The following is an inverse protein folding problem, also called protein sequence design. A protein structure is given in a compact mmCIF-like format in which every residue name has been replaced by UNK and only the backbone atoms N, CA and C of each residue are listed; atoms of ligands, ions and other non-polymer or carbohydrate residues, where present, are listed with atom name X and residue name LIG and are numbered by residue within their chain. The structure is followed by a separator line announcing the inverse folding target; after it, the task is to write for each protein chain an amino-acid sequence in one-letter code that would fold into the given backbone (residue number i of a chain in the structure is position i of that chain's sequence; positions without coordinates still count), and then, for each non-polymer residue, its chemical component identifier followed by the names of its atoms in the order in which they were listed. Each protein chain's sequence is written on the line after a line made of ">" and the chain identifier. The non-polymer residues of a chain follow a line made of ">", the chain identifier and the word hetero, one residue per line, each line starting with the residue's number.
data_IF_614218490188
#
_entry.id   IF_614218490188
#
_cell.length_a   1.000
_cell.length_b   1.000
_cell.length_c   1.000
_cell.angle_alpha   90.00
_cell.angle_beta   90.00
_cell.angle_gamma   90.00
#
_symmetry.space_group_name_H-M   'P 1'
#
loop_
_entity.id
_entity.type
_entity.pdbx_description
1 polymer ?
#
# COMPACT_ATOMS: atom_id res chain seq x y z
N UNK A 1 -27.81 21.57 51.77
CA UNK A 1 -26.99 20.17 52.04
C UNK A 1 -26.59 18.80 50.49
N UNK A 2 -28.02 18.61 51.17
CA UNK A 2 -27.99 17.29 50.24
C UNK A 2 -27.79 17.35 48.89
N UNK A 3 -28.74 18.41 48.00
CA UNK A 3 -29.08 18.56 46.49
C UNK A 3 -27.65 19.18 45.86
N UNK A 4 -26.51 19.61 46.09
CA UNK A 4 -25.31 20.00 45.43
C UNK A 4 -24.43 18.41 45.34
N UNK A 5 -24.73 17.52 46.29
CA UNK A 5 -23.69 16.63 46.19
C UNK A 5 -24.37 15.48 45.22
N UNK A 6 -25.55 15.49 44.65
CA UNK A 6 -26.41 14.79 43.86
C UNK A 6 -25.80 15.05 42.43
N UNK A 7 -26.19 16.33 42.44
CA UNK A 7 -25.88 17.41 41.08
C UNK A 7 -24.51 17.51 40.77
N UNK A 8 -23.23 16.89 41.32
CA UNK A 8 -21.97 16.93 41.04
C UNK A 8 -21.54 15.22 40.75
N UNK A 9 -22.38 14.91 40.86
CA UNK A 9 -22.15 13.21 41.16
C UNK A 9 -22.45 12.67 39.85
N UNK A 10 -23.84 13.38 39.22
CA UNK A 10 -24.11 13.14 37.81
C UNK A 10 -23.64 14.29 36.45
N UNK A 11 -22.88 15.03 37.49
CA UNK A 11 -21.95 15.82 36.09
C UNK A 11 -20.77 14.90 35.90
N UNK A 12 -20.12 14.42 37.04
CA UNK A 12 -18.89 13.54 36.69
C UNK A 12 -19.49 12.18 36.04
N UNK A 13 -19.94 11.86 36.76
CA UNK A 13 -20.57 10.29 35.96
C UNK A 13 -20.93 10.61 34.41
N UNK A 14 -21.41 11.66 33.96
CA UNK A 14 -21.59 12.07 32.31
C UNK A 14 -20.38 12.42 31.83
N UNK A 15 -19.37 13.30 32.48
CA UNK A 15 -18.17 13.44 31.71
C UNK A 15 -17.34 12.37 31.62
N UNK A 16 -17.35 11.21 32.80
CA UNK A 16 -16.60 10.18 32.26
C UNK A 16 -17.29 9.04 31.00
N UNK A 17 -18.74 8.89 30.93
CA UNK A 17 -19.31 8.65 30.05
C UNK A 17 -18.92 9.23 28.88
N UNK A 18 -18.60 10.34 28.67
CA UNK A 18 -18.14 11.26 27.12
C UNK A 18 -16.79 10.58 27.18
N UNK A 19 -15.66 10.62 28.19
CA UNK A 19 -14.81 10.34 28.03
C UNK A 19 -14.55 8.95 26.91
N UNK A 20 -15.49 7.62 28.16
CA UNK A 20 -15.75 6.64 27.38
C UNK A 20 -16.33 6.29 26.04
N UNK A 21 -17.09 7.09 25.47
CA UNK A 21 -17.54 7.17 24.34
C UNK A 21 -16.66 7.70 23.31
N UNK A 22 -16.03 8.87 23.28
CA UNK A 22 -14.86 9.30 22.93
C UNK A 22 -13.53 8.63 22.71
N UNK A 23 -13.21 7.74 23.31
CA UNK A 23 -11.96 6.71 23.42
C UNK A 23 -12.21 5.39 22.73
N UNK A 24 -13.79 5.28 22.67
CA UNK A 24 -14.88 3.69 21.77
C UNK A 24 -14.34 4.29 20.32
N UNK A 25 -14.73 5.71 19.92
CA UNK A 25 -14.89 6.43 19.10
C UNK A 25 -13.43 6.40 18.21
N UNK A 26 -12.63 6.95 18.93
CA UNK A 26 -10.95 6.98 18.82
C UNK A 26 -10.49 4.98 18.47
N UNK A 27 -11.23 4.44 18.71
CA UNK A 27 -10.20 3.23 18.57
C UNK A 27 -10.56 2.53 17.75
N UNK A 28 -12.03 3.03 17.40
CA UNK A 28 -12.58 2.43 15.74
C UNK A 28 -12.18 2.73 14.63
N UNK A 29 -11.55 4.40 15.09
CA UNK A 29 -10.92 5.28 13.96
C UNK A 29 -9.26 4.16 13.73
N UNK A 30 -8.71 4.39 14.72
CA UNK A 30 -7.17 3.68 14.64
C UNK A 30 -7.58 1.79 13.97
N UNK A 31 -8.70 1.34 14.67
CA UNK A 31 -8.90 -0.01 14.16
C UNK A 31 -8.80 -0.10 12.57
N UNK A 32 -9.88 0.55 11.96
CA UNK A 32 -10.12 1.05 10.26
C UNK A 32 -9.24 1.31 9.87
N UNK A 33 -7.86 2.36 10.47
CA UNK A 33 -7.19 2.52 10.08
C UNK A 33 -5.60 1.71 9.52
N UNK A 34 -5.50 1.42 10.63
CA UNK A 34 -4.91 0.11 11.15
C UNK A 34 -5.06 -1.21 9.41
N UNK A 35 -6.31 -1.53 9.74
CA UNK A 35 -6.85 -2.80 8.86
C UNK A 35 -6.77 -2.54 7.70
N UNK A 36 -6.97 -1.14 7.07
CA UNK A 36 -6.95 -0.77 5.58
C UNK A 36 -5.64 -0.27 5.52
N UNK A 37 -4.62 -0.01 6.15
CA UNK A 37 -2.87 0.58 5.43
C UNK A 37 -2.20 -0.45 6.18
N UNK A 38 -2.21 -1.43 7.32
CA UNK A 38 -1.27 -1.88 7.59
C UNK A 38 -1.32 -3.96 7.64
N UNK A 39 -0.63 -4.63 6.24
CA UNK A 39 -0.51 -5.76 5.83
C UNK A 39 0.19 -6.65 5.99
N UNK A 40 0.13 -7.79 6.57
CA UNK A 40 1.41 -8.73 6.63
C UNK A 40 1.88 -9.41 5.66
N UNK A 41 2.88 -9.55 5.72
CA UNK A 41 3.85 -10.10 4.13
C UNK A 41 2.98 -11.06 3.68
N UNK A 42 2.47 -12.23 4.07
CA UNK A 42 2.08 -13.21 3.87
C UNK A 42 0.21 -13.10 3.21
N UNK A 43 -0.08 -12.20 3.63
CA UNK A 43 -1.31 -11.63 3.31
C UNK A 43 -1.42 -11.18 1.82
N UNK A 44 -0.45 -10.61 1.57
CA UNK A 44 0.01 -10.03 0.50
C UNK A 44 0.41 -10.84 -0.52
N UNK A 45 0.89 -12.32 -0.74
CA UNK A 45 1.25 -13.03 -1.33
C UNK A 45 -0.42 -13.37 -2.51
N UNK A 46 0.24 -13.75 -3.85
CA UNK A 46 -0.94 -13.91 -4.49
C UNK A 46 -0.96 -13.07 -5.78
N UNK A 47 -2.03 -13.47 -7.07
CA UNK A 47 -2.09 -12.42 -7.54
C UNK A 47 -2.86 -11.45 -7.70
N UNK A 48 -2.48 -10.16 -8.34
CA UNK A 48 -2.93 -9.18 -8.54
C UNK A 48 -3.02 -8.76 -10.51
N UNK A 49 -4.67 -7.78 -10.23
CA UNK A 49 -4.56 -7.42 -11.72
C UNK A 49 -4.51 -5.42 -11.70
N UNK A 50 -3.84 -5.16 -12.91
CA UNK A 50 -3.86 -3.50 -12.88
C UNK A 50 -5.21 -3.36 -13.86
N UNK A 51 -5.47 -1.99 -12.78
CA UNK A 51 -6.79 -1.40 -13.26
C UNK A 51 -6.73 0.42 -13.63
N UNK A 52 -7.36 0.47 -14.43
CA UNK A 52 -7.31 2.07 -15.01
C UNK A 52 -6.02 2.14 -15.75
N UNK A 53 -5.43 0.65 -16.15
CA UNK A 53 -3.91 1.30 -16.92
C UNK A 53 -4.21 2.14 -18.14
N UNK A 54 -5.39 2.20 -18.58
CA UNK A 54 -5.40 3.16 -19.97
C UNK A 54 -4.62 4.42 -20.60
N UNK A 55 -4.12 5.15 -18.69
CA UNK A 55 -3.49 5.99 -18.99
C UNK A 55 -2.05 5.89 -19.22
N UNK A 56 -1.57 6.95 -20.44
CA UNK A 56 -0.07 6.87 -21.07
C UNK A 56 0.52 7.81 -20.26
N UNK A 57 0.40 8.68 -19.64
CA UNK A 57 1.09 9.53 -18.83
C UNK A 57 2.11 9.05 -18.09
N UNK A 58 2.25 8.23 -17.13
CA UNK A 58 3.25 8.06 -16.55
C UNK A 58 4.12 6.31 -17.13
N UNK A 59 4.77 6.65 -17.91
CA UNK A 59 5.63 5.51 -18.89
C UNK A 59 6.66 4.41 -18.04
N UNK A 60 6.63 4.92 -16.94
CA UNK A 60 6.91 3.39 -16.21
C UNK A 60 5.69 2.51 -15.67
N UNK A 61 4.57 2.75 -15.84
CA UNK A 61 3.57 2.18 -15.01
C UNK A 61 2.99 1.57 -16.24
N UNK A 62 2.32 0.33 -16.07
CA UNK A 62 1.88 -0.51 -17.40
C UNK A 62 0.76 0.11 -17.80
N UNK A 63 0.67 0.10 -19.27
CA UNK A 63 -0.35 0.89 -20.23
C UNK A 63 -1.41 -0.22 -20.80
N UNK A 64 -1.41 -1.61 -20.26
CA UNK A 64 -1.94 -2.18 -21.08
C UNK A 64 -1.98 -3.34 -19.28
N UNK A 65 -3.42 -4.33 -19.80
CA UNK A 65 -4.13 -5.58 -18.89
C UNK A 65 -2.45 -6.02 -18.59
N UNK A 66 -2.33 -6.23 -17.41
CA UNK A 66 -1.02 -6.82 -16.60
C UNK A 66 -1.45 -7.96 -14.95
N UNK A 67 -0.67 -8.32 -14.98
CA UNK A 67 -0.90 -9.08 -14.03
C UNK A 67 0.65 -9.24 -12.90
N UNK A 68 0.49 -8.96 -11.84
CA UNK A 68 1.48 -8.99 -10.71
C UNK A 68 1.12 -10.40 -9.60
N UNK A 69 2.43 -10.73 -9.68
CA UNK A 69 2.44 -12.32 -8.71
C UNK A 69 3.30 -12.03 -7.83
N UNK A 70 2.75 -11.81 -6.54
CA UNK A 70 4.09 -12.08 -5.63
C UNK A 70 4.21 -13.08 -4.57
N UNK A 71 4.91 -13.95 -4.76
CA UNK A 71 5.41 -15.33 -4.06
C UNK A 71 6.30 -14.91 -2.65
N UNK A 72 6.49 -15.92 -2.38
CA UNK A 72 6.95 -16.58 -0.67
C UNK A 72 8.19 -15.52 -0.54
N UNK A 73 8.88 -16.04 -1.81
CA UNK A 73 10.43 -16.02 -1.21
C UNK A 73 11.19 -14.34 -1.75
N UNK A 74 9.98 -13.39 -1.30
CA UNK A 74 10.35 -11.99 -1.76
C UNK A 74 10.31 -11.76 -3.49
N UNK A 75 10.12 -12.51 -4.06
CA UNK A 75 10.03 -12.25 -5.65
C UNK A 75 8.75 -12.50 -6.37
N UNK A 76 8.78 -11.53 -7.49
CA UNK A 76 7.72 -11.49 -8.14
C UNK A 76 7.52 -11.47 -9.70
N UNK A 77 6.53 -11.70 -10.15
CA UNK A 77 6.36 -11.88 -11.77
C UNK A 77 5.38 -11.07 -12.31
N UNK A 78 5.81 -10.38 -13.25
CA UNK A 78 4.40 -10.02 -14.19
C UNK A 78 4.60 -9.32 -15.86
N UNK A 79 3.63 -9.71 -16.45
CA UNK A 79 4.07 -9.77 -18.13
C UNK A 79 4.65 -8.42 -18.62
N UNK A 80 4.65 -7.77 -17.83
CA UNK A 80 4.90 -6.31 -17.89
C UNK A 80 6.42 -6.05 -17.67
N UNK A 81 7.05 -6.09 -16.35
CA UNK A 81 7.90 -5.99 -15.57
C UNK A 81 9.04 -7.22 -15.40
N UNK A 82 8.88 -8.26 -16.27
CA UNK A 82 9.54 -9.27 -15.89
C UNK A 82 9.65 -10.38 -15.19
N UNK A 83 10.38 -10.48 -13.99
CA UNK A 83 10.82 -10.93 -13.29
C UNK A 83 11.88 -10.21 -12.15
N UNK A 84 11.33 -10.29 -11.07
CA UNK A 84 12.00 -9.30 -9.89
C UNK A 84 11.55 -9.71 -8.30
N UNK A 85 12.09 -9.06 -7.94
CA UNK A 85 12.27 -9.05 -6.20
C UNK A 85 11.22 -7.86 -5.71
N UNK A 86 10.40 -7.98 -4.59
CA UNK A 86 10.31 -6.92 -3.92
C UNK A 86 10.37 -7.34 -2.14
N UNK A 87 10.11 -6.15 -1.54
CA UNK A 87 10.52 -5.50 -0.13
C UNK A 87 9.21 -4.94 0.48
N UNK A 88 8.76 -5.23 1.48
CA UNK A 88 8.22 -4.88 2.53
C UNK A 88 8.23 -3.98 3.27
N UNK A 89 8.09 -2.54 3.78
CA UNK A 89 8.44 -2.18 5.11
C UNK A 89 7.26 -1.41 5.88
N UNK A 90 7.25 -1.15 6.94
CA UNK A 90 6.23 -0.64 7.41
C UNK A 90 6.09 1.13 8.18
N UNK A 91 5.81 2.00 8.03
CA UNK A 91 5.89 3.33 8.18
C UNK A 91 4.42 3.22 9.32
N UNK A 92 4.39 5.16 9.77
CA UNK A 92 3.19 5.68 10.55
C UNK A 92 2.25 5.43 9.27
N UNK A 93 2.28 5.43 7.87
CA UNK A 93 1.69 5.77 6.62
C UNK A 93 0.94 4.34 6.26
N UNK A 94 1.47 3.42 6.72
CA UNK A 94 1.03 2.17 6.57
C UNK A 94 2.23 1.16 5.79
N UNK A 95 1.91 -0.40 5.16
CA UNK A 95 2.45 -1.02 4.70
C UNK A 95 2.91 -0.31 2.81
N UNK A 96 4.37 -0.11 3.22
CA UNK A 96 4.94 -0.12 1.85
C UNK A 96 5.65 -1.05 1.01
N UNK A 97 5.63 -1.15 -0.04
CA UNK A 97 6.31 -2.26 -0.63
C UNK A 97 7.20 -1.39 -2.18
N UNK A 98 8.47 -2.21 -2.22
CA UNK A 98 9.16 -1.81 -3.06
C UNK A 98 9.57 -2.79 -3.94
N UNK A 99 9.69 -2.53 -5.36
CA UNK A 99 9.30 -3.35 -6.76
C UNK A 99 10.52 -3.46 -7.53
N UNK A 100 11.61 -4.27 -7.29
CA UNK A 100 12.98 -4.23 -8.24
C UNK A 100 13.30 -4.89 -9.10
N UNK A 101 13.23 -4.90 -10.60
CA UNK A 101 13.27 -5.60 -11.15
C UNK A 101 14.17 -5.02 -12.62
N UNK A 102 14.51 -5.64 -14.17
CA UNK A 102 15.28 -5.69 -15.17
C UNK A 102 16.65 -6.44 -14.70
N UNK A 103 17.03 -7.02 -15.61
CA UNK A 103 18.37 -7.85 -15.36
C UNK A 103 19.32 -7.92 -16.17
N UNK A 104 20.54 -7.37 -16.19
CA UNK A 104 21.65 -7.33 -17.01
C UNK A 104 22.24 -6.21 -17.41
N UNK A 105 22.97 -6.14 -18.57
CA UNK A 105 23.64 -4.41 -18.76
C UNK A 105 23.12 -4.16 -20.40
N UNK A 106 22.88 -3.13 -20.50
CA UNK A 106 23.09 -2.51 -21.83
C UNK A 106 24.53 -2.13 -22.43
N UNK A 107 25.17 -2.28 -23.00
CA UNK A 107 26.30 -2.16 -23.62
C UNK A 107 26.33 -0.70 -24.61
N UNK A 108 26.01 0.14 -24.47
CA UNK A 108 25.80 1.31 -25.62
C UNK A 108 27.31 2.02 -26.14
N UNK A 109 27.73 2.14 -27.12
CA UNK A 109 29.05 2.63 -28.05
C UNK A 109 28.60 3.82 -27.92
N UNK A 110 29.02 5.24 -27.21
CA UNK A 110 29.31 6.76 -27.48
C UNK A 110 30.98 6.92 -27.81
N UNK A 111 31.30 7.19 -29.39
CA UNK A 111 32.05 8.05 -29.76
C UNK A 111 33.21 7.09 -29.04
N UNK A 112 33.21 5.74 -29.59
CA UNK A 112 34.13 4.92 -29.59
C UNK A 112 34.33 4.30 -27.96
N UNK A 113 33.69 4.93 -27.33
CA UNK A 113 33.46 4.47 -25.68
C UNK A 113 32.40 3.70 -25.41
N UNK A 114 32.86 2.33 -24.87
CA UNK A 114 31.90 1.26 -24.42
C UNK A 114 31.05 1.64 -22.95
N UNK A 115 29.92 2.29 -22.58
CA UNK A 115 29.36 2.34 -21.52
C UNK A 115 28.68 1.22 -21.28
N UNK A 116 28.55 0.75 -19.98
CA UNK A 116 27.73 -0.14 -19.55
C UNK A 116 26.68 0.64 -18.62
N UNK A 117 25.27 0.41 -19.04
CA UNK A 117 23.81 0.76 -18.44
C UNK A 117 23.72 -0.25 -17.65
N UNK A 118 23.51 0.11 -16.29
CA UNK A 118 22.16 -1.00 -15.75
C UNK A 118 21.02 -1.14 -16.14
N UNK A 119 20.27 -2.14 -16.61
CA UNK A 119 18.62 -2.46 -16.59
C UNK A 119 18.08 -2.46 -15.29
N UNK A 120 18.60 -2.37 -14.69
CA UNK A 120 17.86 -2.40 -12.96
C UNK A 120 17.16 -1.09 -12.62
N UNK A 121 16.24 -1.61 -12.58
CA UNK A 121 15.29 -0.17 -12.22
C UNK A 121 14.14 -0.65 -10.66
N UNK A 122 13.99 0.26 -9.98
CA UNK A 122 12.78 0.09 -8.88
C UNK A 122 11.96 1.21 -8.36
N UNK A 123 10.84 0.75 -8.19
CA UNK A 123 10.31 1.83 -7.60
C UNK A 123 9.52 1.75 -6.01
N UNK A 124 8.93 2.53 -5.47
CA UNK A 124 8.59 2.11 -4.02
C UNK A 124 7.20 2.87 -4.38
N UNK A 125 6.57 2.29 -3.41
CA UNK A 125 4.41 2.79 -3.31
C UNK A 125 3.95 1.89 -1.94
N UNK A 126 2.90 2.24 -2.11
CA UNK A 126 2.66 1.82 -1.00
C UNK A 126 1.28 0.70 -1.13
N UNK A 127 0.90 0.10 -0.41
CA UNK A 127 -0.48 -0.88 -0.57
C UNK A 127 -1.85 -0.74 0.88
N UNK A 128 -2.63 -0.31 0.18
CA UNK A 128 -4.01 -0.13 0.84
C UNK A 128 -5.17 -1.20 0.50
N UNK A 129 -5.98 -0.51 1.57
CA UNK A 129 -7.50 -0.90 1.03
C UNK A 129 -8.59 0.04 1.39
N UNK A 130 -9.34 -0.28 -0.15
CA UNK A 130 -10.50 1.05 0.18
C UNK A 130 -11.89 0.78 1.07
N UNK A 131 -12.32 1.06 1.67
CA UNK A 131 -13.14 1.32 2.82
C UNK A 131 -13.66 -0.26 3.47
N UNK A 132 -12.42 -0.58 4.38
CA UNK A 132 -12.35 -1.71 4.84
C UNK A 132 -13.43 -3.30 4.23
N UNK A 133 -13.70 -3.13 3.24
CA UNK A 133 -14.14 -4.30 2.43
C UNK A 133 -13.52 -4.79 1.05
N UNK A 134 -12.85 -3.60 0.64
CA UNK A 134 -11.76 -4.49 -0.47
C UNK A 134 -11.21 -5.13 -0.76
N UNK A 135 -10.04 -5.77 -1.58
CA UNK A 135 -9.22 -6.06 -1.95
C UNK A 135 -8.07 -5.25 -1.63
N UNK A 136 -6.78 -5.51 -0.72
CA UNK A 136 -5.90 -4.96 -0.76
C UNK A 136 -5.15 -4.65 -2.41
N UNK A 137 -4.79 -3.44 -2.34
CA UNK A 137 -4.36 -2.56 -4.00
C UNK A 137 -3.14 -2.33 -3.69
N UNK A 138 -1.86 -2.24 -4.54
CA UNK A 138 -0.16 -1.51 -4.24
C UNK A 138 -1.14 -0.68 -5.74
N UNK A 139 -0.85 0.67 -5.21
CA UNK A 139 -1.19 1.51 -5.88
C UNK A 139 0.26 2.12 -6.70
N UNK A 140 -0.44 2.52 -8.09
CA UNK A 140 0.71 2.48 -9.13
C UNK A 140 1.32 4.32 -9.09
N UNK A 141 -0.40 4.95 -8.96
CA UNK A 141 -0.30 6.24 -9.30
C UNK A 141 -1.69 6.64 -8.67
N UNK A 142 -1.84 7.67 -7.78
CA UNK A 142 -2.67 8.10 -6.69
C UNK A 142 -3.91 9.02 -8.07
N UNK A 143 -3.27 9.93 -8.60
CA UNK A 143 -4.05 11.04 -9.19
C UNK A 143 -5.35 10.45 -10.22
N UNK A 144 -4.65 9.48 -10.43
CA UNK A 144 -5.16 8.45 -12.09
C UNK A 144 -5.76 7.20 -11.52
N UNK A 145 -5.82 7.01 -9.99
CA UNK A 145 -6.09 5.92 -8.94
C UNK A 145 -6.18 4.82 -10.07
N UNK A 146 -4.33 4.37 -10.58
CA UNK A 146 -4.32 3.53 -10.91
C UNK A 146 -3.40 2.68 -10.10
N UNK A 147 -3.20 1.14 -10.11
CA UNK A 147 -3.27 0.18 -8.90
C UNK A 147 -3.62 -0.99 -9.53
N UNK A 148 -2.83 -1.86 -8.82
CA UNK A 148 -2.72 -3.73 -9.15
C UNK A 148 -3.59 -4.05 -7.66
N UNK A 149 -5.42 -4.70 -8.33
CA UNK A 149 -5.90 -5.36 -7.36
C UNK A 149 -5.68 -7.00 -6.94
N UNK A 150 -5.50 -7.05 -5.53
CA UNK A 150 -5.59 -8.52 -5.42
C UNK A 150 -6.58 -9.59 -5.59
N UNK A 151 -6.82 -10.63 -6.49
CA UNK A 151 -7.73 -11.29 -6.73
C UNK A 151 -7.77 -12.66 -6.34
N UNK A 152 -7.07 -12.54 -5.67
CA UNK A 152 -6.41 -14.72 -5.18
C UNK A 152 -6.28 -14.12 -3.09
#
# INVERSE_FOLDING_TARGET
>A
MKNETVTNRNKISKIYNLKKSFLLIAGIFIAIYTYNNFFMGKTLLGKYVNRNFENDFIGTNPHVADTLILKKDNQFESPYYGKGKYNITYSLDGTKIELSYGEGQTNININENQINISNEESFETYINRIWFLGNPRIMLFEDLDQYYEKID
#
